data_IF_325155410312
#
_entry.id   IF_325155410312
#
_cell.length_a   1.000
_cell.length_b   1.000
_cell.length_c   1.000
_cell.angle_alpha   90.00
_cell.angle_beta   90.00
_cell.angle_gamma   90.00
#
_symmetry.space_group_name_H-M   'P 1'
#
loop_
_entity.id
_entity.type
_entity.pdbx_description
1 polymer ?
#
# COMPACT_ATOMS: atom_id res chain seq x y z
N UNK A 1 -6.47 24.67 -2.40
CA UNK A 1 -7.10 23.91 -4.07
C UNK A 1 -8.38 23.35 -3.95
N UNK A 2 -8.53 23.13 -5.26
CA UNK A 2 -9.84 22.26 -5.33
C UNK A 2 -8.64 21.11 -5.96
N UNK A 3 -9.01 19.92 -5.83
CA UNK A 3 -8.17 18.52 -5.92
C UNK A 3 -9.41 17.64 -6.07
N UNK A 4 -9.51 16.82 -7.30
CA UNK A 4 -9.93 15.37 -7.87
C UNK A 4 -9.25 14.52 -7.80
N UNK A 5 -9.63 13.62 -7.05
CA UNK A 5 -8.95 12.52 -7.00
C UNK A 5 -9.92 11.47 -8.01
N UNK A 6 -9.09 10.12 -9.16
CA UNK A 6 -9.85 10.02 -9.89
C UNK A 6 -9.65 7.95 -9.51
N UNK A 7 -10.13 7.21 -9.61
CA UNK A 7 -10.21 6.06 -8.86
C UNK A 7 -10.80 4.83 -9.54
N UNK A 8 -10.84 3.70 -9.49
CA UNK A 8 -11.82 2.94 -9.72
C UNK A 8 -12.23 2.03 -8.63
N UNK A 9 -11.57 2.30 -7.63
CA UNK A 9 -11.83 1.43 -6.22
C UNK A 9 -11.59 2.48 -5.12
N UNK A 10 -12.86 2.62 -4.96
CA UNK A 10 -12.85 3.60 -3.39
C UNK A 10 -13.79 2.66 -1.88
N UNK A 11 -13.79 3.27 -0.93
CA UNK A 11 -14.60 2.73 0.26
C UNK A 11 -16.03 2.75 -0.34
N UNK A 12 -17.05 1.27 0.16
CA UNK A 12 -16.40 0.70 1.54
C UNK A 12 -15.35 -0.58 0.90
N UNK A 13 -15.86 -0.54 -0.11
CA UNK A 13 -14.07 -2.01 -0.55
C UNK A 13 -12.80 -1.59 0.18
N UNK A 14 -12.96 -2.80 0.83
CA UNK A 14 -11.43 -2.68 1.41
C UNK A 14 -10.31 -3.33 0.90
N UNK A 15 -9.19 -2.43 0.52
CA UNK A 15 -8.31 -2.90 -0.05
C UNK A 15 -7.17 -1.87 0.63
N UNK A 16 -5.67 -2.27 -0.35
CA UNK A 16 -4.45 -0.70 0.39
C UNK A 16 -4.98 0.64 -0.36
N UNK A 17 -5.14 0.24 -1.57
CA UNK A 17 -5.75 1.57 -2.57
C UNK A 17 -6.69 2.37 -2.04
N UNK A 18 -8.00 1.74 -1.90
CA UNK A 18 -8.57 2.10 -1.44
C UNK A 18 -8.89 3.00 -0.32
N UNK A 19 -8.41 2.37 0.74
CA UNK A 19 -8.09 3.13 2.06
C UNK A 19 -6.57 3.99 1.86
N UNK A 20 -5.82 3.80 0.84
CA UNK A 20 -5.40 5.23 0.39
C UNK A 20 -5.75 6.24 0.33
N UNK A 21 -6.20 6.40 -0.40
CA UNK A 21 -7.24 7.69 -1.81
C UNK A 21 -7.99 8.25 -0.34
N UNK A 22 -8.89 6.97 0.02
CA UNK A 22 -9.61 7.77 1.29
C UNK A 22 -8.85 8.47 1.94
N UNK A 23 -7.63 8.28 2.71
CA UNK A 23 -7.28 8.44 4.07
C UNK A 23 -6.18 10.06 3.15
N UNK A 24 -5.59 9.84 2.09
CA UNK A 24 -5.19 11.17 1.56
C UNK A 24 -6.23 12.34 0.68
N UNK A 25 -7.38 11.64 0.40
CA UNK A 25 -8.98 12.73 0.31
C UNK A 25 -9.17 13.45 1.95
N UNK A 26 -9.25 12.69 2.92
CA UNK A 26 -9.62 13.05 3.75
C UNK A 26 -8.68 14.15 4.85
N UNK A 27 -7.11 14.33 4.64
CA UNK A 27 -6.10 14.54 5.45
C UNK A 27 -6.03 16.21 4.02
N UNK A 28 -6.04 15.78 3.17
CA UNK A 28 -6.21 16.75 2.75
C UNK A 28 -7.42 17.83 2.45
N UNK A 29 -8.09 17.65 3.09
CA UNK A 29 -9.50 17.94 3.12
C UNK A 29 -9.39 18.96 4.76
N UNK A 30 -8.48 18.27 5.82
CA UNK A 30 -8.61 18.54 6.87
C UNK A 30 -7.13 20.03 6.64
N UNK A 31 -6.73 19.84 5.74
CA UNK A 31 -5.14 20.77 5.60
C UNK A 31 -6.23 21.95 4.87
N UNK A 32 -7.66 22.21 4.61
CA UNK A 32 -8.16 23.24 4.22
C UNK A 32 -8.20 23.27 2.57
N UNK A 33 -7.94 22.06 2.00
CA UNK A 33 -8.11 22.33 0.69
C UNK A 33 -9.85 21.34 0.01
N UNK A 34 -10.44 21.95 -0.88
CA UNK A 34 -11.57 21.10 -1.21
C UNK A 34 -11.41 19.98 -2.19
N UNK A 35 -11.91 18.97 -1.73
CA UNK A 35 -11.17 17.75 -2.45
C UNK A 35 -12.53 17.14 -3.05
N UNK A 36 -12.44 16.50 -4.27
CA UNK A 36 -13.42 15.05 -4.23
C UNK A 36 -12.91 13.91 -4.69
N UNK A 37 -13.45 13.31 -4.73
CA UNK A 37 -13.33 11.69 -5.31
C UNK A 37 -14.51 10.84 -6.36
N UNK A 38 -13.63 10.82 -7.33
CA UNK A 38 -14.62 10.15 -8.62
C UNK A 38 -14.09 8.85 -8.87
N UNK A 39 -15.25 7.63 -8.24
CA UNK A 39 -14.89 6.36 -8.33
C UNK A 39 -16.24 5.35 -8.86
N UNK A 40 -15.67 4.60 -9.47
CA UNK A 40 -16.58 3.52 -9.88
C UNK A 40 -17.29 2.34 -8.92
N UNK A 41 -16.62 2.20 -7.36
CA UNK A 41 -16.89 1.92 -6.41
C UNK A 41 -18.41 2.11 -6.02
N UNK A 42 -19.24 1.40 -6.49
CA UNK A 42 -20.69 1.51 -6.11
C UNK A 42 -21.14 1.73 -4.00
N UNK A 43 -21.96 2.89 -3.66
CA UNK A 43 -22.12 2.96 -1.96
C UNK A 43 -22.53 1.87 -1.25
N UNK A 44 -23.01 0.89 -1.81
CA UNK A 44 -23.21 -0.53 -1.20
C UNK A 44 -23.73 -1.56 -2.65
N UNK A 45 -23.36 -3.13 -2.18
CA UNK A 45 -23.63 -3.81 -2.67
C UNK A 45 -24.83 -3.74 -3.68
N UNK A 46 -24.87 -4.15 -5.29
CA UNK A 46 -25.94 -3.87 -6.07
C UNK A 46 -26.64 -2.52 -6.22
N UNK A 47 -25.80 -1.07 -5.62
CA UNK A 47 -26.17 0.15 -6.34
C UNK A 47 -25.55 0.23 -7.82
N UNK A 48 -26.18 1.48 -8.45
CA UNK A 48 -26.06 1.60 -9.72
C UNK A 48 -26.19 2.50 -10.20
N UNK A 49 -26.36 3.97 -11.32
CA UNK A 49 -26.03 4.59 -11.67
C UNK A 49 -25.00 6.16 -10.87
N UNK A 50 -25.22 7.26 -11.25
CA UNK A 50 -24.45 7.93 -11.09
C UNK A 50 -24.69 8.80 -9.28
N UNK A 51 -24.00 8.88 -8.81
CA UNK A 51 -24.47 9.65 -6.83
C UNK A 51 -23.44 10.63 -6.88
N UNK A 52 -24.11 11.18 -5.42
CA UNK A 52 -22.59 12.08 -5.03
C UNK A 52 -23.40 12.11 -3.45
N UNK A 53 -22.21 12.17 -2.85
CA UNK A 53 -22.22 11.73 -1.19
C UNK A 53 -20.89 12.57 -0.68
N UNK A 54 -21.20 12.34 0.84
CA UNK A 54 -19.55 13.39 1.49
C UNK A 54 -19.62 12.03 2.37
N UNK A 55 -18.15 12.27 2.34
CA UNK A 55 -17.46 11.06 3.53
C UNK A 55 -16.42 12.22 4.03
N UNK A 56 -17.26 12.51 5.36
CA UNK A 56 -16.75 13.93 5.96
C UNK A 56 -16.51 14.95 5.02
N UNK A 57 -15.32 15.53 5.03
CA UNK A 57 -15.50 17.12 4.69
C UNK A 57 -15.33 16.34 3.00
N UNK A 58 -15.22 14.95 2.58
CA UNK A 58 -14.51 14.95 0.65
C UNK A 58 -16.15 14.84 -0.29
N UNK A 59 -16.29 15.31 -0.91
CA UNK A 59 -17.46 15.19 -1.93
C UNK A 59 -16.59 13.90 -2.68
N UNK A 60 -17.76 13.02 -2.62
CA UNK A 60 -17.58 11.36 -3.15
C UNK A 60 -18.38 11.66 -4.26
N UNK A 61 -17.84 11.32 -5.70
CA UNK A 61 -18.65 11.04 -7.30
C UNK A 61 -18.82 9.70 -7.14
N UNK A 62 -19.86 8.58 -7.20
CA UNK A 62 -20.18 7.74 -7.63
C UNK A 62 -20.48 6.89 -9.31
N UNK A 63 -19.73 6.29 -9.77
CA UNK A 63 -20.23 5.95 -11.42
C UNK A 63 -20.42 4.92 -11.10
N UNK A 64 -21.43 4.12 -10.49
CA UNK A 64 -21.68 2.56 -10.47
C UNK A 64 -22.10 2.03 -11.26
N UNK A 65 -21.86 1.06 -12.07
CA UNK A 65 -22.24 0.17 -13.59
C UNK A 65 -22.66 -1.23 -13.11
N UNK A 66 -23.50 -1.33 -13.35
CA UNK A 66 -24.16 -2.78 -13.85
C UNK A 66 -22.82 -3.90 -14.78
N UNK A 67 -21.80 -4.37 -13.96
CA UNK A 67 -20.99 -5.36 -14.89
C UNK A 67 -21.00 -6.46 -14.50
N UNK A 68 -20.65 -7.71 -15.27
CA UNK A 68 -20.44 -9.37 -14.61
C UNK A 68 -19.29 -9.20 -13.66
N UNK A 69 -19.64 -10.03 -13.15
CA UNK A 69 -18.58 -10.10 -12.27
C UNK A 69 -18.31 -9.21 -11.13
N UNK A 70 -19.27 -7.87 -11.37
CA UNK A 70 -18.88 -7.08 -9.71
C UNK A 70 -17.73 -6.36 -9.80
N UNK A 71 -17.04 -5.98 -10.78
CA UNK A 71 -16.07 -4.97 -10.74
C UNK A 71 -16.22 -3.78 -10.78
N UNK A 72 -15.57 -2.71 -10.52
CA UNK A 72 -15.81 -1.64 -10.06
C UNK A 72 -15.49 -0.83 -11.60
N UNK A 73 -16.18 -1.18 -12.36
CA UNK A 73 -15.80 -0.36 -13.80
C UNK A 73 -17.23 0.29 -14.41
N UNK A 74 -17.13 1.19 -15.13
CA UNK A 74 -18.07 1.99 -15.69
C UNK A 74 -17.72 2.90 -17.37
N UNK A 75 -18.15 1.59 -17.99
CA UNK A 75 -17.86 2.20 -19.30
C UNK A 75 -18.30 3.34 -20.09
N UNK A 76 -18.88 4.30 -19.42
CA UNK A 76 -18.85 5.56 -19.89
C UNK A 76 -18.59 6.42 -19.14
N UNK A 77 -17.16 6.17 -18.30
CA UNK A 77 -16.61 6.75 -17.02
C UNK A 77 -15.72 8.16 -17.84
N UNK A 78 -15.15 8.03 -18.28
CA UNK A 78 -14.88 9.25 -19.58
C UNK A 78 -15.59 10.37 -19.73
N UNK A 79 -16.97 9.91 -19.63
CA UNK A 79 -18.08 11.27 -20.27
C UNK A 79 -18.52 11.81 -19.21
N UNK A 80 -19.07 11.00 -17.62
CA UNK A 80 -19.01 11.67 -16.29
C UNK A 80 -17.90 12.34 -15.83
N UNK A 81 -17.02 11.73 -15.73
CA UNK A 81 -15.81 12.30 -15.36
C UNK A 81 -15.34 13.84 -16.19
N UNK A 82 -16.01 13.88 -17.22
CA UNK A 82 -15.75 15.29 -17.87
C UNK A 82 -16.76 16.07 -17.45
N UNK A 83 -17.80 15.71 -17.22
CA UNK A 83 -19.24 16.63 -16.43
C UNK A 83 -18.74 17.24 -15.05
N UNK A 84 -18.32 16.28 -14.21
CA UNK A 84 -17.55 16.29 -12.78
C UNK A 84 -16.59 17.42 -13.04
N UNK A 85 -15.51 17.42 -14.07
CA UNK A 85 -14.53 18.28 -13.73
C UNK A 85 -14.81 20.00 -14.94
N UNK A 86 -15.61 19.45 -15.69
CA UNK A 86 -16.29 21.05 -15.86
C UNK A 86 -17.12 21.75 -15.06
N UNK A 87 -18.00 20.79 -13.88
CA UNK A 87 -18.30 21.20 -12.56
C UNK A 87 -17.76 22.04 -11.47
N UNK A 88 -16.69 21.15 -11.71
CA UNK A 88 -16.01 21.31 -10.26
C UNK A 88 -14.30 22.15 -10.44
N UNK A 89 -14.52 22.23 -11.71
CA UNK A 89 -13.13 23.18 -11.99
C UNK A 89 -11.99 22.74 -11.25
N UNK A 90 -11.50 21.44 -10.52
CA UNK A 90 -10.26 21.05 -10.04
C UNK A 90 -8.94 22.33 -10.81
N UNK A 91 -8.30 22.56 -10.09
CA UNK A 91 -6.62 22.92 -9.93
C UNK A 91 -5.48 21.95 -10.27
N UNK A 92 -5.87 20.59 -9.64
CA UNK A 92 -5.14 19.31 -10.05
C UNK A 92 -6.20 18.19 -10.27
N UNK A 93 -5.69 17.37 -10.83
CA UNK A 93 -6.52 15.92 -10.83
C UNK A 93 -5.38 14.94 -10.80
N UNK A 94 -5.92 14.07 -9.29
CA UNK A 94 -4.80 12.89 -9.25
C UNK A 94 -5.50 11.92 -9.22
N UNK A 95 -4.99 10.69 -10.43
CA UNK A 95 -5.24 9.87 -10.69
C UNK A 95 -4.56 8.15 -9.80
N UNK A 96 -5.34 7.30 -9.36
CA UNK A 96 -4.66 6.23 -8.82
C UNK A 96 -5.00 5.15 -9.43
N UNK A 97 -4.08 4.65 -10.12
CA UNK A 97 -3.83 3.28 -10.86
C UNK A 97 -3.33 2.17 -10.40
N UNK A 98 -4.36 0.94 -10.11
CA UNK A 98 -3.61 -0.01 -9.80
C UNK A 98 -3.22 -1.15 -10.87
N UNK A 99 -3.14 -2.17 -11.12
CA UNK A 99 -2.94 -3.25 -12.44
C UNK A 99 -4.18 -3.03 -13.80
N UNK A 100 -5.22 -3.31 -12.79
CA UNK A 100 -6.63 -3.21 -13.16
C UNK A 100 -7.47 -2.09 -13.01
N UNK A 101 -7.74 -1.29 -13.89
CA UNK A 101 -8.41 0.24 -13.23
C UNK A 101 -8.87 0.28 -14.43
N UNK A 102 -9.35 0.37 -15.44
CA UNK A 102 -9.84 0.51 -16.65
C UNK A 102 -10.33 1.81 -16.69
N UNK A 103 -11.21 2.50 -16.10
CA UNK A 103 -12.28 3.54 -15.77
C UNK A 103 -11.11 4.38 -15.59
N UNK A 104 -10.14 4.76 -14.58
CA UNK A 104 -9.36 5.40 -14.29
C UNK A 104 -8.19 5.59 -15.64
N UNK A 105 -8.08 4.67 -16.22
CA UNK A 105 -7.01 4.32 -17.03
C UNK A 105 -7.71 5.20 -18.17
N UNK A 106 -9.10 4.95 -18.85
CA UNK A 106 -9.38 5.57 -19.91
C UNK A 106 -9.66 6.89 -19.90
N UNK A 107 -10.03 7.23 -18.31
CA UNK A 107 -10.71 9.22 -17.86
C UNK A 107 -8.92 9.66 -18.10
N UNK A 108 -7.90 9.10 -17.90
CA UNK A 108 -6.45 10.35 -17.98
C UNK A 108 -6.92 10.46 -19.34
N UNK A 109 -6.96 10.17 -20.44
CA UNK A 109 -6.93 11.31 -21.74
C UNK A 109 -8.07 12.06 -21.85
N UNK A 110 -9.20 12.25 -21.38
CA UNK A 110 -9.80 13.28 -20.84
C UNK A 110 -9.32 14.12 -20.24
N UNK A 111 -8.56 14.08 -19.07
CA UNK A 111 -7.88 15.24 -17.99
C UNK A 111 -6.65 15.68 -18.95
N UNK A 112 -6.46 15.10 -19.79
CA UNK A 112 -5.32 15.51 -20.96
C UNK A 112 -5.92 16.69 -21.84
N UNK A 113 -6.96 16.15 -22.04
CA UNK A 113 -7.66 17.03 -23.25
C UNK A 113 -8.07 18.09 -22.53
N UNK A 114 -8.82 18.23 -21.21
CA UNK A 114 -9.21 19.62 -20.37
C UNK A 114 -7.95 20.24 -20.16
N UNK A 115 -6.96 19.64 -20.55
CA UNK A 115 -5.56 20.68 -20.05
C UNK A 115 -5.22 20.79 -18.43
N UNK A 116 -6.06 20.40 -17.65
CA UNK A 116 -6.14 20.33 -16.15
C UNK A 116 -4.34 19.81 -16.09
N UNK A 117 -3.81 20.02 -14.85
CA UNK A 117 -2.27 19.78 -14.53
C UNK A 117 -2.91 18.13 -14.09
N UNK A 118 -1.99 16.90 -14.16
CA UNK A 118 -2.40 15.86 -13.52
C UNK A 118 -1.41 14.84 -13.02
N UNK A 119 -1.67 14.70 -11.94
CA UNK A 119 -0.81 13.68 -11.65
C UNK A 119 -0.99 12.02 -11.22
N UNK A 120 -0.12 10.88 -11.96
CA UNK A 120 -1.02 9.63 -11.96
C UNK A 120 -0.26 9.04 -10.70
N UNK A 121 -0.36 8.18 -10.13
CA UNK A 121 0.39 7.38 -8.64
C UNK A 121 0.06 5.88 -9.01
N UNK A 122 0.87 4.85 -9.56
CA UNK A 122 0.84 3.59 -9.49
C UNK A 122 1.08 3.08 -8.10
N UNK A 123 0.03 2.49 -7.84
CA UNK A 123 0.35 1.65 -6.44
C UNK A 123 0.36 -0.11 -6.74
N UNK A 124 0.55 -0.21 -7.41
CA UNK A 124 0.41 -1.90 -7.75
C UNK A 124 1.62 -2.04 -8.08
N UNK A 125 2.23 -3.50 -7.75
CA UNK A 125 3.73 -4.20 -8.91
C UNK A 125 2.78 -4.49 -10.19
N UNK A 126 3.39 -4.37 -11.42
CA UNK A 126 2.92 -4.84 -12.50
C UNK A 126 3.40 -6.08 -12.81
N UNK A 127 4.26 -6.57 -12.61
CA UNK A 127 4.56 -7.76 -12.68
C UNK A 127 4.76 -8.48 -14.49
N UNK A 128 3.67 -9.38 -14.75
CA UNK A 128 3.95 -9.24 -16.04
C UNK A 128 2.93 -8.58 -17.18
N UNK A 129 2.23 -7.59 -15.92
CA UNK A 129 1.09 -6.51 -17.12
C UNK A 129 2.35 -5.19 -17.55
N UNK A 130 3.90 -4.81 -16.85
CA UNK A 130 4.13 -4.17 -17.50
C UNK A 130 4.69 -4.41 -19.50
N UNK A 131 4.95 -5.20 -19.90
CA UNK A 131 4.93 -6.04 -21.27
C UNK A 131 3.58 -4.98 -21.90
N UNK A 132 2.63 -5.62 -21.47
CA UNK A 132 0.79 -4.57 -21.76
C UNK A 132 1.15 -3.50 -22.03
N UNK A 133 1.49 -2.88 -20.84
CA UNK A 133 1.50 -1.66 -20.39
C UNK A 133 2.63 -0.75 -21.83
N UNK A 134 3.49 -1.21 -21.44
CA UNK A 134 4.42 -0.86 -22.87
C UNK A 134 4.24 -1.21 -24.42
N UNK A 135 3.07 -2.52 -24.62
CA UNK A 135 2.48 -2.48 -26.18
C UNK A 135 1.80 -1.60 -26.11
N UNK A 136 0.88 -0.90 -25.51
CA UNK A 136 -0.39 0.18 -25.41
C UNK A 136 0.21 1.47 -25.78
N UNK A 137 1.85 1.65 -24.85
CA UNK A 137 2.20 2.56 -25.19
C UNK A 137 2.67 3.02 -26.81
N UNK A 138 3.33 1.83 -27.20
CA UNK A 138 3.60 2.27 -28.82
C UNK A 138 2.55 2.45 -29.69
N UNK A 139 0.88 2.35 -29.11
CA UNK A 139 0.01 2.70 -30.01
C UNK A 139 -0.58 3.89 -29.71
N UNK A 140 -1.06 4.09 -28.25
CA UNK A 140 -1.64 5.67 -27.76
C UNK A 140 -0.65 6.70 -27.42
N UNK A 141 0.69 5.99 -26.88
CA UNK A 141 1.35 6.84 -26.73
C UNK A 141 1.14 7.59 -25.65
N UNK A 142 0.53 7.48 -24.74
CA UNK A 142 0.52 7.58 -23.38
C UNK A 142 1.27 8.39 -22.44
N UNK A 143 2.90 7.93 -22.07
CA UNK A 143 4.42 8.12 -22.60
C UNK A 143 4.18 9.73 -22.60
N UNK A 144 3.43 10.01 -23.15
CA UNK A 144 3.86 11.69 -24.18
C UNK A 144 3.02 12.56 -23.65
N UNK A 145 2.41 11.96 -22.90
CA UNK A 145 0.99 12.84 -21.93
C UNK A 145 1.68 13.54 -21.15
N UNK A 146 0.97 15.19 -21.12
CA UNK A 146 1.45 16.37 -19.61
C UNK A 146 1.04 15.68 -18.77
N UNK A 147 1.71 14.29 -18.02
CA UNK A 147 0.81 14.18 -17.12
C UNK A 147 2.40 13.60 -16.07
N UNK A 148 2.69 14.48 -14.55
CA UNK A 148 3.82 13.58 -13.32
C UNK A 148 3.21 12.49 -13.28
N UNK A 149 4.03 11.21 -13.72
CA UNK A 149 3.92 9.70 -13.13
C UNK A 149 4.55 9.81 -12.12
N UNK A 150 4.09 9.13 -11.16
CA UNK A 150 4.42 8.65 -10.26
C UNK A 150 4.10 7.30 -9.71
N UNK A 151 4.70 6.55 -8.36
CA UNK A 151 4.44 5.25 -8.09
C UNK A 151 4.45 5.79 -6.54
N UNK A 152 4.16 4.62 -5.96
CA UNK A 152 4.52 4.11 -4.46
C UNK A 152 6.04 4.01 -3.71
N UNK A 153 6.58 3.31 -4.73
CA UNK A 153 8.23 2.88 -4.20
C UNK A 153 9.00 2.76 -5.85
N UNK A 154 9.90 2.87 -5.31
CA UNK A 154 11.05 2.37 -6.42
C UNK A 154 10.57 1.33 -7.21
N UNK A 155 10.51 -0.12 -6.49
CA UNK A 155 10.08 -1.51 -7.52
C UNK A 155 8.35 -1.10 -8.14
N UNK A 156 7.76 -0.21 -7.91
CA UNK A 156 6.80 0.18 -8.15
C UNK A 156 7.37 1.34 -9.85
N UNK A 157 8.07 2.00 -9.06
CA UNK A 157 8.16 3.24 -10.61
C UNK A 157 9.20 3.13 -11.64
N UNK A 158 10.21 1.72 -11.43
CA UNK A 158 10.89 1.18 -12.02
C UNK A 158 10.74 0.81 -13.38
N UNK A 159 9.27 0.05 -13.01
CA UNK A 159 9.12 -0.38 -14.60
C UNK A 159 7.76 0.77 -15.08
N UNK A 160 7.75 1.40 -14.57
CA UNK A 160 6.63 2.91 -15.44
C UNK A 160 7.90 3.65 -15.62
N UNK A 161 9.13 4.30 -14.91
CA UNK A 161 10.45 4.43 -15.43
C UNK A 161 10.77 3.88 -16.89
N UNK A 162 10.91 3.17 -16.91
CA UNK A 162 11.59 1.84 -18.33
C UNK A 162 10.52 2.38 -19.29
N UNK A 163 9.28 2.54 -19.17
CA UNK A 163 8.15 3.29 -20.47
C UNK A 163 7.97 4.21 -20.63
N UNK A 164 8.36 5.18 -19.69
CA UNK A 164 8.18 6.82 -19.94
C UNK A 164 9.71 7.32 -20.45
N UNK A 165 10.62 7.18 -19.81
CA UNK A 165 12.11 7.51 -20.22
C UNK A 165 12.16 8.38 -20.11
N UNK A 166 12.42 9.23 -21.08
CA UNK A 166 13.29 10.89 -21.13
C UNK A 166 12.12 11.76 -21.63
N UNK A 167 10.82 10.53 -22.02
CA UNK A 167 9.44 11.74 -22.40
C UNK A 167 8.90 11.81 -21.39
N UNK A 168 8.98 11.84 -19.91
CA UNK A 168 7.92 12.67 -18.62
C UNK A 168 8.89 12.27 -17.83
N UNK A 169 8.50 12.71 -16.84
CA UNK A 169 8.92 12.38 -15.33
C UNK A 169 7.96 12.00 -14.45
N UNK A 170 8.73 10.77 -13.87
CA UNK A 170 8.30 9.56 -12.84
C UNK A 170 8.98 9.62 -11.37
N UNK A 171 8.92 10.31 -10.40
CA UNK A 171 8.57 10.57 -8.67
C UNK A 171 8.16 9.40 -8.41
N UNK A 172 8.71 8.95 -7.17
CA UNK A 172 7.89 8.34 -6.09
C UNK A 172 7.30 9.34 -5.17
N UNK A 173 5.97 8.55 -4.72
CA UNK A 173 4.96 9.46 -3.95
C UNK A 173 4.47 8.31 -2.98
N UNK A 174 5.23 8.55 -1.58
CA UNK A 174 4.78 7.31 -0.45
C UNK A 174 3.14 7.27 -0.08
N UNK A 175 2.69 6.16 0.42
CA UNK A 175 1.66 6.50 0.99
C UNK A 175 2.03 6.89 2.66
N UNK A 176 0.60 7.54 2.93
CA UNK A 176 0.84 7.70 4.37
C UNK A 176 0.06 7.01 5.49
N UNK A 177 0.98 7.42 6.76
CA UNK A 177 0.26 6.17 7.69
C UNK A 177 -0.19 7.44 8.95
N UNK A 178 -1.28 7.27 9.59
CA UNK A 178 -1.26 7.93 10.79
C UNK A 178 -0.52 7.31 12.06
N UNK A 179 0.85 7.65 12.33
CA UNK A 179 1.46 6.91 12.97
C UNK A 179 1.41 6.79 14.74
N UNK A 180 0.31 8.15 14.80
CA UNK A 180 -0.24 8.45 16.57
C UNK A 180 -0.89 7.12 16.24
N UNK A 181 -2.07 6.59 15.35
CA UNK A 181 -3.19 5.64 15.92
C UNK A 181 -2.20 4.31 15.85
N UNK A 182 -1.02 4.30 15.36
CA UNK A 182 -0.54 3.11 15.41
C UNK A 182 0.57 2.60 16.53
N UNK A 183 0.53 3.99 17.27
CA UNK A 183 1.65 4.21 18.64
C UNK A 183 1.10 3.47 19.66
N UNK A 184 1.17 2.49 19.74
CA UNK A 184 0.43 1.60 20.96
C UNK A 184 1.36 1.47 22.45
N UNK A 185 1.09 1.55 23.01
CA UNK A 185 1.92 1.52 24.58
C UNK A 185 1.70 0.23 24.99
N UNK A 186 2.92 -0.11 24.70
CA UNK A 186 3.26 -2.05 25.37
C UNK A 186 2.91 -1.86 27.09
N UNK A 187 1.78 -2.52 26.89
CA UNK A 187 0.69 -3.08 28.53
C UNK A 187 2.00 -3.70 29.49
N UNK A 188 2.77 -4.44 28.95
CA UNK A 188 3.54 -5.61 29.99
C UNK A 188 4.92 -5.91 29.33
N UNK A 189 5.35 -5.64 28.81
CA UNK A 189 7.23 -5.89 28.24
C UNK A 189 8.17 -4.97 28.57
N UNK A 190 8.60 -4.31 29.93
CA UNK A 190 9.42 -3.12 30.33
C UNK A 190 10.33 -4.50 30.53
N UNK A 191 11.22 -4.46 29.29
CA UNK A 191 12.53 -5.63 29.36
C UNK A 191 12.02 -7.01 29.06
N UNK A 192 12.48 -7.43 27.66
CA UNK A 192 12.38 -8.50 27.66
C UNK A 192 13.28 -9.77 28.59
N UNK A 193 12.57 -10.31 29.22
CA UNK A 193 13.39 -11.55 30.13
C UNK A 193 14.18 -12.43 29.35
N UNK A 194 15.49 -12.72 29.90
CA UNK A 194 16.37 -13.20 29.21
C UNK A 194 16.02 -14.60 29.02
N UNK A 195 15.77 -15.47 27.74
CA UNK A 195 14.81 -16.58 27.47
C UNK A 195 13.73 -16.44 26.67
N UNK A 196 12.92 -15.17 27.22
CA UNK A 196 11.55 -14.98 26.67
C UNK A 196 11.26 -15.43 25.13
N UNK A 197 10.32 -15.88 24.52
CA UNK A 197 9.66 -16.52 23.72
C UNK A 197 9.96 -14.98 22.58
N UNK A 198 9.84 -15.06 21.35
CA UNK A 198 10.30 -13.85 20.27
C UNK A 198 8.37 -13.73 19.68
N UNK A 199 7.91 -12.83 19.98
CA UNK A 199 6.48 -12.93 19.54
C UNK A 199 6.82 -12.37 17.61
N UNK A 200 6.60 -13.39 16.67
CA UNK A 200 6.27 -13.20 15.22
C UNK A 200 4.82 -12.64 15.13
N UNK A 201 4.34 -11.61 14.14
CA UNK A 201 3.27 -11.12 14.13
C UNK A 201 3.24 -10.88 12.59
N UNK A 202 1.94 -11.30 11.66
CA UNK A 202 2.01 -10.76 10.27
C UNK A 202 0.58 -10.72 10.17
N UNK A 203 -0.10 -9.61 9.41
CA UNK A 203 -1.41 -9.38 8.80
C UNK A 203 -1.34 -8.78 7.38
N UNK A 204 -1.69 -10.15 7.02
CA UNK A 204 -2.15 -10.02 5.39
C UNK A 204 -3.10 -10.77 4.84
N UNK A 205 -3.95 -10.55 3.93
CA UNK A 205 -4.95 -11.86 2.92
C UNK A 205 -4.05 -13.05 3.01
N UNK A 206 -4.45 -13.97 3.31
CA UNK A 206 -3.88 -15.22 2.68
C UNK A 206 -4.51 -15.56 1.37
N UNK A 207 -3.36 -14.98 0.88
CA UNK A 207 -2.90 -15.49 -0.65
C UNK A 207 -1.75 -15.59 -1.29
N UNK A 208 -1.40 -16.29 -2.21
CA UNK A 208 -0.29 -16.54 -2.99
C UNK A 208 0.60 -15.66 -3.15
N UNK A 209 0.73 -14.50 -3.76
CA UNK A 209 1.77 -13.29 -3.68
C UNK A 209 1.89 -13.04 -2.12
N UNK A 210 1.29 -12.85 -1.04
CA UNK A 210 1.52 -12.75 0.17
C UNK A 210 2.30 -13.31 1.03
N UNK A 211 2.55 -14.97 0.75
CA UNK A 211 3.72 -15.66 0.74
C UNK A 211 3.56 -16.39 2.24
N UNK A 212 2.01 -16.55 2.67
CA UNK A 212 1.80 -17.48 3.93
C UNK A 212 2.24 -18.70 3.84
N UNK A 213 1.90 -19.63 3.00
CA UNK A 213 2.21 -20.95 3.41
C UNK A 213 3.99 -20.71 3.29
N UNK A 214 5.05 -20.22 2.26
CA UNK A 214 6.31 -20.00 2.29
C UNK A 214 6.83 -19.38 3.84
N UNK A 215 5.65 -18.82 4.38
CA UNK A 215 6.28 -17.84 5.56
C UNK A 215 6.11 -19.18 6.75
N UNK A 216 5.03 -19.76 6.50
CA UNK A 216 4.99 -21.10 7.45
C UNK A 216 6.19 -22.43 7.55
N UNK A 217 6.41 -22.57 6.12
CA UNK A 217 8.01 -23.34 5.89
C UNK A 217 8.92 -22.37 6.60
N UNK A 218 9.60 -21.31 6.52
CA UNK A 218 10.30 -20.83 7.19
C UNK A 218 10.03 -20.56 8.65
N UNK A 219 8.78 -20.38 9.56
CA UNK A 219 8.50 -20.87 10.80
C UNK A 219 9.35 -21.77 10.88
N UNK A 220 8.59 -23.18 10.66
CA UNK A 220 9.20 -24.34 10.47
C UNK A 220 10.79 -24.67 10.75
N UNK A 221 11.28 -24.49 9.61
CA UNK A 221 12.70 -24.36 9.71
C UNK A 221 13.29 -23.74 10.79
N UNK A 222 12.75 -22.52 10.93
CA UNK A 222 13.58 -21.78 12.27
C UNK A 222 13.03 -22.22 13.73
N UNK A 223 11.89 -23.36 14.05
CA UNK A 223 11.61 -23.46 14.90
C UNK A 223 12.76 -24.82 14.88
N UNK A 224 12.95 -25.66 13.86
CA UNK A 224 13.71 -26.85 14.05
C UNK A 224 15.23 -26.53 14.66
N UNK A 225 15.44 -24.81 14.74
CA UNK A 225 16.88 -24.80 15.17
C UNK A 225 16.45 -23.95 16.51
N UNK A 226 15.71 -23.56 16.70
CA UNK A 226 15.56 -23.22 18.54
C UNK A 226 15.00 -23.95 19.40
N UNK A 227 15.52 -23.52 20.87
CA UNK A 227 15.13 -24.31 22.42
C UNK A 227 13.65 -24.31 21.46
N UNK A 228 13.07 -25.08 22.45
CA UNK A 228 10.97 -25.35 22.40
C UNK A 228 10.74 -24.07 22.84
N UNK A 229 9.96 -23.43 22.60
CA UNK A 229 9.16 -22.06 23.30
C UNK A 229 10.04 -20.91 22.70
N UNK A 230 11.00 -20.78 22.03
CA UNK A 230 11.68 -19.66 21.86
C UNK A 230 10.74 -18.84 20.87
N UNK A 231 10.15 -19.33 19.98
CA UNK A 231 9.17 -18.65 18.81
C UNK A 231 8.12 -18.50 19.23
N UNK A 232 7.14 -17.96 19.28
CA UNK A 232 5.55 -17.70 18.98
C UNK A 232 5.13 -16.53 17.59
N UNK A 233 4.34 -17.68 16.64
CA UNK A 233 3.58 -16.75 15.52
C UNK A 233 2.39 -16.50 15.42
N UNK A 234 2.38 -15.30 15.62
CA UNK A 234 0.61 -15.42 15.09
C UNK A 234 -0.08 -14.44 13.54
N UNK A 235 -0.31 -15.62 12.65
CA UNK A 235 -0.64 -14.85 11.39
C UNK A 235 -2.68 -14.54 11.47
N UNK A 236 -2.52 -13.02 11.23
CA UNK A 236 -3.59 -12.41 11.56
C UNK A 236 -4.29 -12.46 9.52
N UNK A 237 -5.38 -12.60 9.54
CA UNK A 237 -5.83 -12.28 8.08
C UNK A 237 -6.88 -13.64 7.92
N UNK A 238 -7.30 -13.13 6.12
CA UNK A 238 -8.68 -14.38 6.01
C UNK A 238 -8.42 -14.09 4.14
N UNK A 239 -8.84 -15.10 3.24
CA UNK A 239 -8.10 -15.47 2.30
C UNK A 239 -8.24 -16.94 1.75
N UNK A 240 -8.29 -17.16 0.45
CA UNK A 240 -8.59 -18.82 0.29
C UNK A 240 -7.32 -19.69 0.35
N UNK A 241 -6.09 -18.67 0.86
CA UNK A 241 -5.22 -20.07 1.79
C UNK A 241 -5.27 -20.79 3.25
N UNK A 242 -6.01 -19.95 3.60
CA UNK A 242 -6.56 -20.09 5.00
C UNK A 242 -6.56 -21.72 5.48
N UNK A 243 -7.40 -22.14 4.88
CA UNK A 243 -7.45 -23.68 5.11
C UNK A 243 -6.08 -24.59 4.85
N UNK A 244 -5.44 -24.32 3.92
CA UNK A 244 -4.24 -24.78 3.51
C UNK A 244 -2.94 -24.92 4.54
N UNK A 245 -3.40 -23.27 5.13
CA UNK A 245 -2.48 -23.04 6.48
C UNK A 245 -2.72 -23.58 7.64
N UNK A 246 -4.02 -23.63 7.79
CA UNK A 246 -4.60 -24.14 9.23
C UNK A 246 -3.94 -25.79 8.76
N UNK A 247 -4.23 -26.56 7.72
CA UNK A 247 -3.66 -27.83 6.96
C UNK A 247 -1.96 -28.14 7.43
N UNK A 248 -1.48 -27.09 6.93
CA UNK A 248 0.16 -27.04 7.18
C UNK A 248 0.54 -27.03 8.58
N UNK A 249 0.23 -26.55 9.46
CA UNK A 249 -0.16 -25.97 10.72
C UNK A 249 -0.06 -27.42 11.52
N UNK A 250 -1.11 -28.49 11.10
CA UNK A 250 -1.56 -29.25 11.82
C UNK A 250 -0.41 -30.57 11.43
N UNK A 251 0.02 -30.69 10.11
CA UNK A 251 0.09 -31.91 9.79
C UNK A 251 2.23 -31.68 10.05
N UNK A 252 2.34 -30.21 10.39
CA UNK A 252 3.72 -30.10 11.08
C UNK A 252 4.08 -30.03 12.18
N UNK A 253 2.72 -30.59 13.02
CA UNK A 253 2.89 -30.05 14.54
C UNK A 253 3.23 -28.80 15.24
N UNK A 254 2.94 -27.64 14.30
CA UNK A 254 2.87 -26.75 14.52
C UNK A 254 1.93 -25.80 15.59
N UNK A 255 1.19 -26.40 16.03
CA UNK A 255 -0.27 -25.99 16.70
C UNK A 255 0.35 -25.28 18.07
N UNK A 256 1.60 -25.50 18.87
CA UNK A 256 1.72 -25.09 19.93
C UNK A 256 2.68 -23.35 19.75
N UNK A 257 2.94 -23.31 18.36
CA UNK A 257 4.07 -22.24 17.79
C UNK A 257 3.07 -20.95 17.08
N UNK A 258 2.39 -21.97 16.27
CA UNK A 258 1.95 -20.70 15.04
C UNK A 258 -0.22 -20.31 15.85
N UNK A 259 -0.35 -19.44 15.66
CA UNK A 259 -2.27 -19.05 15.88
C UNK A 259 -2.35 -18.38 14.68
N UNK A 260 -3.27 -18.82 13.97
CA UNK A 260 -4.15 -18.18 13.13
C UNK A 260 -5.68 -17.69 13.50
N UNK A 261 -5.68 -16.19 13.94
CA UNK A 261 -7.23 -15.86 14.65
C UNK A 261 -8.30 -15.74 13.96
N UNK A 262 -7.49 -15.70 12.48
CA UNK A 262 -8.39 -14.99 11.02
C UNK A 262 -8.23 -13.33 11.19
N UNK A 263 -9.28 -12.74 10.51
CA UNK A 263 -8.98 -11.30 10.18
C UNK A 263 -9.80 -10.55 11.55
N UNK A 264 -8.70 -9.56 11.60
CA UNK A 264 -8.42 -9.14 12.75
C UNK A 264 -9.32 -7.54 12.21
N UNK A 265 -9.98 -6.91 13.16
CA UNK A 265 -9.88 -5.12 13.09
C UNK A 265 -8.31 -4.17 13.54
N UNK A 266 -8.88 -3.24 13.08
CA UNK A 266 -7.80 -2.02 13.46
C UNK A 266 -7.05 -2.51 15.07
N UNK A 267 -8.98 -2.65 16.12
CA UNK A 267 -8.07 -2.19 17.63
C UNK A 267 -7.90 -4.05 18.12
N UNK A 268 -8.00 -4.81 17.19
CA UNK A 268 -7.21 -6.23 17.35
C UNK A 268 -6.04 -6.49 16.76
N UNK A 269 -5.34 -5.64 15.76
CA UNK A 269 -4.28 -5.51 15.44
C UNK A 269 -3.41 -4.80 16.22
N UNK A 270 -3.65 -3.66 16.70
CA UNK A 270 -3.27 -2.51 17.85
C UNK A 270 -3.09 -3.73 19.01
N UNK A 271 -3.81 -4.19 19.43
CA UNK A 271 -4.19 -5.09 20.59
C UNK A 271 -3.08 -6.47 20.35
N UNK A 272 -2.85 -7.15 19.06
CA UNK A 272 -1.76 -7.96 19.09
C UNK A 272 -0.10 -7.45 18.46
N UNK A 273 -0.45 -5.98 18.02
CA UNK A 273 1.00 -5.27 18.01
C UNK A 273 2.21 -5.01 19.06
N UNK A 274 0.63 -4.78 20.24
CA UNK A 274 1.45 -4.01 21.95
C UNK A 274 2.03 -5.22 22.46
N UNK A 275 1.88 -6.88 22.15
CA UNK A 275 2.23 -7.70 22.60
C UNK A 275 3.89 -8.65 21.76
N UNK A 276 3.43 -8.18 20.35
CA UNK A 276 4.52 -8.46 19.67
C UNK A 276 5.68 -7.78 19.42
N UNK A 277 6.90 -8.89 19.28
CA UNK A 277 8.32 -8.41 19.06
C UNK A 277 8.39 -7.95 17.37
N UNK A 278 8.39 -8.79 16.91
CA UNK A 278 8.49 -8.42 14.93
C UNK A 278 7.32 -8.73 14.14
N UNK A 279 7.02 -8.03 13.40
CA UNK A 279 6.31 -7.65 12.07
C UNK A 279 6.92 -8.31 11.30
N UNK A 280 6.31 -9.62 10.02
CA UNK A 280 6.63 -10.70 9.37
C UNK A 280 6.26 -10.10 7.94
N UNK A 281 7.02 -9.59 6.82
CA UNK A 281 6.25 -9.34 5.40
C UNK A 281 7.29 -10.12 4.64
N UNK A 282 6.61 -11.60 4.37
CA UNK A 282 7.38 -12.25 3.28
C UNK A 282 7.29 -11.86 2.02
N UNK A 283 6.05 -11.09 1.52
CA UNK A 283 5.73 -11.18 0.63
C UNK A 283 6.71 -10.00 -0.43
N UNK A 284 7.70 -10.73 -1.85
CA UNK A 284 8.17 -10.27 -2.87
C UNK A 284 7.36 -8.64 -3.21
N UNK A 285 6.57 -9.03 -4.16
CA UNK A 285 5.72 -8.37 -5.31
C UNK A 285 4.75 -7.62 -4.18
N UNK A 286 5.45 -6.81 -3.02
CA UNK A 286 4.52 -5.68 -2.29
C UNK A 286 4.94 -4.49 -2.76
N UNK A 287 4.05 -3.79 -3.19
CA UNK A 287 4.27 -2.42 -3.52
C UNK A 287 4.69 -1.34 -2.82
N UNK A 288 4.57 -1.27 -1.34
CA UNK A 288 4.50 -0.43 -0.23
C UNK A 288 4.90 -1.09 1.39
N UNK A 289 3.59 -1.95 1.91
CA UNK A 289 3.63 -2.12 2.45
C UNK A 289 3.02 -2.02 3.95
N UNK A 290 2.20 -1.24 3.77
CA UNK A 290 1.18 -0.39 5.07
C UNK A 290 1.43 -1.37 6.24
N UNK A 291 0.95 -2.16 6.13
CA UNK A 291 0.97 -3.64 7.22
C UNK A 291 2.18 -3.59 8.51
N UNK A 292 3.23 -3.57 6.98
CA UNK A 292 4.72 -3.72 7.85
C UNK A 292 5.06 -2.06 8.46
N UNK A 293 4.52 -0.96 7.97
CA UNK A 293 4.45 0.83 8.38
C UNK A 293 3.61 0.75 9.45
N UNK A 294 2.54 -0.11 9.75
CA UNK A 294 1.60 -0.06 10.68
C UNK A 294 2.28 -1.15 12.10
N UNK A 295 2.66 -1.99 11.89
CA UNK A 295 3.80 -2.56 12.64
C UNK A 295 5.36 -2.39 13.20
N UNK A 296 5.70 -1.52 12.31
CA UNK A 296 7.08 -0.50 12.92
C UNK A 296 6.51 1.32 13.37
N UNK A 297 5.70 1.47 13.48
CA UNK A 297 4.82 2.82 13.71
C UNK A 297 4.40 1.94 15.15
N UNK A 298 3.92 0.77 15.60
CA UNK A 298 3.48 0.19 16.36
C UNK A 298 5.14 -0.49 17.58
N UNK A 299 6.18 0.09 17.41
CA UNK A 299 7.92 -0.28 17.77
C UNK A 299 7.91 -1.58 17.24
N UNK A 300 7.58 -2.59 16.22
CA UNK A 300 8.16 -3.98 16.26
C UNK A 300 9.46 -3.92 15.03
N UNK A 301 10.39 -4.71 15.43
CA UNK A 301 10.86 -4.73 14.24
C UNK A 301 10.77 -5.27 12.87
N UNK A 302 11.13 -5.33 12.06
CA UNK A 302 10.44 -5.41 10.56
C UNK A 302 11.41 -6.75 10.22
N UNK A 303 10.79 -8.01 9.32
CA UNK A 303 11.60 -8.81 8.83
C UNK A 303 10.88 -8.78 7.34
N UNK A 304 11.96 -8.77 6.70
CA UNK A 304 11.27 -8.56 4.72
C UNK A 304 12.51 -8.91 3.95
N UNK A 305 11.77 -8.81 3.00
CA UNK A 305 12.38 -9.44 1.45
C UNK A 305 13.04 -7.77 0.91
N UNK A 306 14.61 -8.25 0.57
CA UNK A 306 14.84 -7.31 -0.08
C UNK A 306 14.27 -6.97 -1.17
N UNK A 307 13.73 -7.59 -2.10
CA UNK A 307 13.19 -7.43 -2.86
C UNK A 307 12.03 -6.36 -3.08
N UNK A 308 11.08 -6.50 -1.80
CA UNK A 308 9.87 -5.91 -1.19
C UNK A 308 10.03 -4.35 -1.29
N UNK A 309 8.84 -3.97 -1.89
CA UNK A 309 8.72 -2.19 -1.71
C UNK A 309 8.77 -1.84 -0.10
N UNK A 310 8.89 -2.84 0.74
CA UNK A 310 8.22 -2.41 2.35
C UNK A 310 10.32 -2.57 2.46
N UNK A 311 11.49 -2.87 1.92
CA UNK A 311 12.94 -3.01 2.05
C UNK A 311 13.11 -1.73 1.83
N UNK A 312 12.89 -0.96 0.80
CA UNK A 312 13.09 0.42 0.46
C UNK A 312 13.44 1.48 1.30
N UNK A 313 12.26 1.02 2.32
CA UNK A 313 12.39 2.03 3.59
C UNK A 313 13.09 1.88 4.90
N UNK A 314 13.65 0.75 4.75
CA UNK A 314 14.48 -0.08 6.26
C UNK A 314 15.55 0.09 5.97
N UNK A 315 16.70 -0.24 6.79
CA UNK A 315 18.18 -0.33 7.21
C UNK A 315 18.17 -1.71 7.95
N UNK A 316 18.91 -2.86 7.20
CA UNK A 316 19.06 -3.89 8.11
C UNK A 316 19.72 -3.66 9.03
N UNK A 317 19.78 -4.74 9.90
CA UNK A 317 20.50 -4.39 11.43
C UNK A 317 20.27 -3.41 12.54
N UNK A 318 19.23 -2.25 11.69
CA UNK A 318 18.90 -0.63 12.66
C UNK A 318 17.06 -0.76 12.79
N UNK A 319 16.49 -0.95 11.92
CA UNK A 319 15.19 -0.83 12.27
C UNK A 319 14.16 -1.98 11.46
N UNK A 320 15.44 -3.30 10.83
CA UNK A 320 14.37 -4.16 10.27
C UNK A 320 15.79 -5.64 9.60
N UNK A 321 15.19 -6.45 9.69
CA UNK A 321 15.89 -7.85 8.95
C UNK A 321 15.38 -7.93 7.83
N UNK A 322 16.62 -7.71 6.93
CA UNK A 322 15.86 -7.67 5.29
C UNK A 322 17.03 -9.10 4.86
N UNK A 323 16.39 -10.10 4.51
CA UNK A 323 16.63 -11.36 3.76
C UNK A 323 16.51 -11.62 2.07
N UNK A 324 17.58 -12.09 1.50
CA UNK A 324 16.99 -12.23 0.11
C UNK A 324 16.47 -12.97 -0.52
N UNK A 325 16.20 -14.52 0.95
CA UNK A 325 15.46 -15.43 0.04
C UNK A 325 14.79 -15.97 1.46
N UNK A 326 14.06 -17.39 1.57
CA UNK A 326 13.26 -17.79 2.46
C UNK A 326 14.18 -18.19 3.56
N UNK A 327 15.14 -18.84 3.19
CA UNK A 327 16.31 -19.42 4.06
C UNK A 327 16.88 -18.01 5.03
N UNK A 328 16.91 -17.18 4.49
CA UNK A 328 17.56 -15.61 5.11
C UNK A 328 16.53 -15.65 5.83
N UNK A 329 15.17 -15.62 5.98
CA UNK A 329 14.23 -15.16 6.27
C UNK A 329 14.19 -16.20 7.99
N UNK A 330 14.20 -17.30 7.85
CA UNK A 330 14.69 -18.50 8.84
C UNK A 330 15.52 -18.35 9.70
N UNK A 331 17.03 -17.92 9.18
CA UNK A 331 18.26 -17.53 9.85
C UNK A 331 17.85 -16.00 10.10
N UNK A 332 17.25 -14.99 9.89
CA UNK A 332 17.23 -13.76 10.76
C UNK A 332 15.77 -14.10 12.00
N UNK A 333 15.04 -14.92 11.85
CA UNK A 333 14.26 -15.55 12.98
C UNK A 333 15.14 -15.84 14.20
N UNK A 334 15.95 -17.21 13.82
CA UNK A 334 17.29 -17.64 14.60
C UNK A 334 17.77 -16.55 15.45
N UNK A 335 18.57 -15.47 14.61
CA UNK A 335 18.72 -14.29 14.69
C UNK A 335 17.88 -13.79 16.03
N UNK A 336 16.66 -13.07 15.80
CA UNK A 336 16.13 -12.39 16.40
C UNK A 336 15.82 -13.21 18.13
N UNK A 337 15.93 -14.47 18.12
CA UNK A 337 16.09 -15.33 18.97
C UNK A 337 17.27 -15.20 19.78
N UNK A 338 18.07 -15.87 19.46
CA UNK A 338 19.61 -15.89 20.03
C UNK A 338 20.60 -15.16 20.05
N UNK A 339 20.69 -13.74 19.12
CA UNK A 339 21.53 -13.11 18.85
C UNK A 339 20.94 -12.09 20.23
N UNK A 340 22.31 -12.09 20.88
CA UNK A 340 22.00 -10.93 22.43
C UNK A 340 21.56 -9.32 22.06
N UNK A 341 20.97 -8.76 22.30
CA UNK A 341 20.49 -7.55 22.58
C UNK A 341 20.26 -7.35 20.72
N UNK A 342 20.03 -7.90 19.78
CA UNK A 342 20.20 -7.48 18.50
C UNK A 342 18.56 -6.78 18.38
N UNK A 343 17.23 -7.70 19.40
CA UNK A 343 15.77 -7.57 18.37
C UNK A 343 15.59 -6.26 19.29
N UNK A 344 15.92 -6.04 20.87
CA UNK A 344 15.88 -4.91 21.60
C UNK A 344 16.36 -3.81 21.07
N UNK A 345 17.82 -3.74 20.59
CA UNK A 345 18.13 -2.46 19.94
C UNK A 345 17.21 -1.77 18.93
N UNK A 346 16.51 -3.16 17.67
CA UNK A 346 15.73 -2.57 16.63
C UNK A 346 14.47 -2.04 17.19
N UNK A 347 13.98 -2.47 17.80
CA UNK A 347 12.96 -2.16 18.62
C UNK A 347 12.74 -0.98 19.73
N UNK A 348 13.94 -0.77 19.96
CA UNK A 348 14.38 0.31 20.82
C UNK A 348 14.32 1.62 19.54
N UNK A 349 15.10 1.65 18.60
CA UNK A 349 15.00 2.80 16.93
C UNK A 349 13.80 2.52 16.50
N UNK A 350 13.26 1.66 16.38
CA UNK A 350 11.70 1.96 15.86
C UNK A 350 10.76 2.55 17.18
N UNK A 351 10.69 2.91 18.20
CA UNK A 351 9.95 3.45 18.89
C UNK A 351 10.33 5.05 18.80
N UNK A 352 11.74 5.31 19.47
CA UNK A 352 12.46 6.42 19.12
C UNK A 352 12.55 7.64 18.21
N UNK A 353 12.48 6.24 16.88
CA UNK A 353 12.33 6.82 15.22
C UNK A 353 11.39 6.51 14.56
N UNK A 354 10.33 7.66 14.44
CA UNK A 354 9.01 7.78 13.66
C UNK A 354 9.83 7.55 12.55
N UNK A 355 8.65 6.59 11.69
CA UNK A 355 8.98 6.37 10.38
C UNK A 355 8.38 7.93 9.28
N UNK A 356 8.97 7.59 8.23
CA UNK A 356 9.00 9.16 7.47
C UNK A 356 7.74 8.99 6.38
N UNK A 357 6.72 7.91 6.84
CA UNK A 357 5.70 7.66 6.54
C UNK A 357 4.12 8.41 7.10
N UNK A 358 4.71 9.33 7.90
CA UNK A 358 3.86 10.12 8.05
C UNK A 358 3.13 10.94 7.37
N UNK A 359 1.88 10.95 7.53
CA UNK A 359 0.94 12.22 7.15
C UNK A 359 1.60 13.32 6.37
N UNK A 360 2.03 14.52 7.64
CA UNK A 360 2.62 15.93 7.11
C UNK A 360 3.94 15.57 6.09
N UNK A 361 4.52 14.84 5.99
CA UNK A 361 5.14 14.72 4.92
C UNK A 361 4.77 14.39 3.61
N UNK A 362 3.66 13.45 3.58
CA UNK A 362 3.42 12.63 2.33
C UNK A 362 2.17 13.98 1.81
N UNK A 363 1.87 14.82 2.49
CA UNK A 363 1.16 15.77 2.04
C UNK A 363 1.96 17.28 1.35
N UNK A 364 3.24 17.33 1.87
CA UNK A 364 4.10 17.93 1.43
C UNK A 364 5.18 17.23 0.14
N UNK A 365 5.00 16.51 0.14
CA UNK A 365 5.48 15.29 -1.34
C UNK A 365 4.45 15.53 -1.96
N UNK A 366 3.48 15.50 -1.83
CA UNK A 366 1.91 15.10 -2.64
C UNK A 366 2.03 16.70 -3.26
N UNK A 367 1.39 17.85 -2.72
CA UNK A 367 1.89 19.29 -2.60
C UNK A 367 2.75 19.87 -4.01
N UNK A 368 4.18 19.42 -3.41
CA UNK A 368 5.11 19.76 -4.65
C UNK A 368 4.98 18.93 -6.03
N UNK A 369 4.57 17.81 -5.96
CA UNK A 369 4.16 17.00 -6.83
C UNK A 369 2.60 17.49 -7.98
N UNK A 370 1.79 18.40 -7.19
CA UNK A 370 1.05 18.92 -7.82
C UNK A 370 1.56 20.45 -8.20
N UNK A 371 2.03 21.02 -7.94
CA UNK A 371 3.05 22.16 -8.11
C UNK A 371 3.81 22.17 -9.34
N UNK A 372 4.64 20.51 -9.72
CA UNK A 372 5.41 20.48 -10.69
C UNK A 372 4.35 19.71 -11.57
N UNK A 373 2.65 19.22 -11.44
CA UNK A 373 1.96 18.98 -12.54
C UNK A 373 1.60 19.87 -13.25
N UNK A 374 1.34 21.57 -12.47
CA UNK A 374 0.65 22.33 -12.57
C UNK A 374 1.86 23.55 -13.91
N UNK A 375 3.12 22.74 -13.90
CA UNK A 375 4.49 23.35 -14.51
C UNK A 375 4.17 22.98 -15.88
N UNK A 376 3.86 20.93 -15.62
CA UNK A 376 4.24 20.40 -16.85
C UNK A 376 2.92 20.50 -17.79
N UNK A 377 1.95 21.42 -17.46
CA UNK A 377 0.70 21.83 -17.73
C UNK A 377 0.67 23.34 -18.77
N UNK A 378 1.61 24.00 -17.78
CA UNK A 378 2.08 24.82 -18.62
C UNK A 378 2.77 25.10 -20.13
N UNK A 379 3.80 24.72 -19.87
CA UNK A 379 4.93 23.83 -20.70
C UNK A 379 4.33 23.84 -21.81
N UNK A 380 3.27 22.76 -21.85
CA UNK A 380 2.45 22.25 -22.80
C UNK A 380 1.74 23.18 -23.94
N UNK A 381 1.04 23.91 -22.95
CA UNK A 381 0.19 24.60 -23.41
C UNK A 381 1.23 26.25 -24.44
N UNK A 382 2.37 26.54 -23.76
CA UNK A 382 3.42 27.64 -24.35
C UNK A 382 4.00 26.76 -25.70
N UNK A 383 3.91 25.25 -25.87
CA UNK A 383 4.32 24.80 -27.16
C UNK A 383 3.33 24.72 -27.93
N UNK A 384 3.73 25.62 -29.73
CA UNK A 384 2.62 25.33 -30.74
C UNK A 384 2.48 23.56 -31.20
N UNK A 385 1.67 23.42 -31.42
CA UNK A 385 1.17 21.95 -31.92
C UNK A 385 1.89 21.89 -32.91
N UNK A 386 3.08 20.82 -33.33
CA UNK A 386 3.63 20.41 -34.46
C UNK A 386 3.20 19.28 -34.58
#
# INVERSE_FOLDING_TARGET
MRITHLTDCYLPLLGGIETQVARLAQQQAAAGHDVAVVCTTPARPGAHGVSTERDGDVTVHRLAARVPGGYPVHPRAPHHVARVLRADRPDVVHLHMGVLTPSTQASLRTVVRAGLPAVLTVHSVWGGAERAFAGLDRVVRWSRWPVLWSAVSELTAAPLRRIVGDRGEVVVLHNGLDLDAWRVPRTERAGRMEGAAVHVVAATRFAPRKRVLPLLEVVRDAVARLPEGALHVTLAGDGPELPDARRFVAEHGLGSVVSLPGRLDATGLQRLYARADVFAAPAVEEAFGIAALEGQAAGLAVLTRSQSGVAERLTDGVDALVADDDPGLADALVRFATEDGLLDRIIAHNRDVPSSAGWPRVLADVERAYERAATIAVDRRARPSR
#
